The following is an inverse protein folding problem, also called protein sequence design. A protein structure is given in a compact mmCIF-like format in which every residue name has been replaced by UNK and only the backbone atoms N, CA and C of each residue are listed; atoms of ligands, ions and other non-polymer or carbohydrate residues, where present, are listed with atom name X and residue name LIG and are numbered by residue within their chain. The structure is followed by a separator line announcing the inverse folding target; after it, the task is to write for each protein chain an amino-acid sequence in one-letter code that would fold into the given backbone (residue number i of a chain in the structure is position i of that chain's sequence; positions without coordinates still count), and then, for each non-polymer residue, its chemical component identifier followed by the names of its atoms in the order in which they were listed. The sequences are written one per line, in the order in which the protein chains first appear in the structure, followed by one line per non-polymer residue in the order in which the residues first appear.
data_IF_556736906332
#
_entry.id   IF_556736906332
#
_cell.length_a   1.000
_cell.length_b   1.000
_cell.length_c   1.000
_cell.angle_alpha   90.00
_cell.angle_beta   90.00
_cell.angle_gamma   90.00
#
_symmetry.space_group_name_H-M   'P 1'
#
loop_
_entity.id
_entity.type
_entity.pdbx_description
1 polymer ?
#
# COMPACT_ATOMS: atom_id res chain seq x y z
N UNK A 1 27.08 17.89 3.44
CA UNK A 1 27.62 19.20 3.61
C UNK A 1 28.96 19.68 2.49
N UNK A 2 29.12 20.32 1.77
CA UNK A 2 30.44 21.38 1.01
C UNK A 2 30.43 22.70 0.99
N UNK A 3 30.80 22.96 2.26
CA UNK A 3 31.26 24.36 2.87
C UNK A 3 29.87 25.25 2.77
N UNK A 4 29.74 26.09 2.08
CA UNK A 4 28.30 26.90 2.68
C UNK A 4 26.94 25.59 1.56
N UNK A 5 27.23 24.76 1.38
CA UNK A 5 26.00 23.96 0.46
C UNK A 5 25.79 23.01 1.42
N UNK A 6 24.58 22.60 1.35
CA UNK A 6 23.74 21.34 2.08
C UNK A 6 22.74 20.70 1.27
N UNK A 7 23.16 19.69 0.32
CA UNK A 7 22.50 19.39 0.20
C UNK A 7 21.49 18.32 0.80
N UNK A 8 19.96 18.10 0.47
CA UNK A 8 19.06 17.34 1.24
C UNK A 8 17.94 16.85 0.29
N UNK A 9 17.54 15.19 0.98
CA UNK A 9 16.47 14.75 -0.08
C UNK A 9 15.52 14.72 1.04
N UNK A 10 14.48 15.71 1.03
CA UNK A 10 13.13 15.11 2.35
C UNK A 10 12.87 14.22 2.32
N UNK A 11 11.78 13.00 2.97
CA UNK A 11 11.20 12.19 2.41
C UNK A 11 9.83 12.34 2.16
N UNK A 12 9.29 12.40 1.29
CA UNK A 12 7.75 12.85 0.69
C UNK A 12 8.12 13.98 -0.49
N UNK A 13 9.40 14.53 -0.78
CA UNK A 13 9.47 15.20 -1.42
C UNK A 13 9.65 14.58 -3.01
N UNK A 14 9.45 15.15 -4.41
CA UNK A 14 9.29 15.04 -5.70
C UNK A 14 10.86 15.31 -5.96
N UNK A 15 12.05 15.66 -5.38
CA UNK A 15 12.91 16.46 -6.27
C UNK A 15 13.89 16.85 -4.80
N UNK A 16 15.17 16.66 -4.85
CA UNK A 16 16.05 16.91 -3.60
C UNK A 16 16.68 18.54 -3.86
N UNK A 17 16.63 19.19 -2.46
CA UNK A 17 17.29 20.72 -2.58
C UNK A 17 18.08 20.87 -2.11
N UNK A 18 18.98 22.21 -2.63
CA UNK A 18 20.19 22.72 -2.81
C UNK A 18 20.10 24.11 -1.61
N UNK A 19 20.78 23.66 -0.28
CA UNK A 19 20.80 25.15 0.59
C UNK A 19 21.70 25.65 0.08
N UNK A 20 21.83 27.21 0.19
CA UNK A 20 23.15 27.88 0.13
C UNK A 20 23.16 28.96 1.47
N UNK A 21 24.13 28.49 2.07
CA UNK A 21 24.24 28.91 3.79
C UNK A 21 25.18 29.78 3.92
N UNK A 22 24.83 30.89 3.95
CA UNK A 22 25.56 32.04 4.60
C UNK A 22 26.46 31.88 6.16
N UNK A 23 26.78 32.61 6.73
CA UNK A 23 26.67 32.48 7.94
C UNK A 23 25.77 31.76 9.05
N UNK A 24 24.65 32.55 9.10
CA UNK A 24 23.49 31.63 10.31
C UNK A 24 22.17 32.17 9.66
N UNK A 25 22.23 32.05 8.39
CA UNK A 25 20.88 31.92 7.93
C UNK A 25 21.35 31.11 6.41
N UNK A 26 19.71 30.69 5.21
CA UNK A 26 19.71 30.17 4.34
C UNK A 26 19.50 31.23 3.72
N UNK A 27 20.01 31.49 2.70
CA UNK A 27 20.37 32.38 1.37
C UNK A 27 19.49 32.33 0.49
N UNK A 28 19.78 30.80 0.34
CA UNK A 28 18.75 30.40 -1.52
C UNK A 28 18.87 28.83 -1.19
N UNK A 29 17.25 28.84 -1.81
CA UNK A 29 16.99 27.29 -1.96
C UNK A 29 16.38 27.11 -3.52
N UNK A 30 17.57 26.10 -3.70
CA UNK A 30 17.09 25.54 -5.24
C UNK A 30 17.19 24.11 -5.51
N UNK A 31 16.26 23.78 -6.48
CA UNK A 31 15.84 22.11 -6.39
C UNK A 31 16.65 21.79 -8.01
N UNK A 32 17.83 20.88 -7.74
CA UNK A 32 18.17 19.93 -8.22
C UNK A 32 17.99 18.36 -8.55
N UNK A 33 18.56 17.96 -9.68
CA UNK A 33 18.35 16.44 -10.40
C UNK A 33 19.06 15.71 -9.54
N UNK A 34 18.78 15.05 -8.85
CA UNK A 34 20.09 13.83 -8.31
C UNK A 34 21.62 13.26 -9.46
N UNK A 35 20.71 12.80 -10.79
CA UNK A 35 21.47 12.32 -11.49
C UNK A 35 22.63 12.88 -12.23
N UNK A 36 21.80 14.30 -12.65
CA UNK A 36 23.10 15.25 -13.28
C UNK A 36 23.54 16.55 -12.34
N UNK A 37 23.10 17.05 -10.93
CA UNK A 37 23.42 17.45 -10.47
C UNK A 37 23.76 19.22 -10.48
N UNK A 38 22.27 18.89 -11.62
CA UNK A 38 22.21 20.94 -12.00
C UNK A 38 20.66 21.07 -11.67
N UNK A 39 20.98 22.31 -11.01
CA UNK A 39 19.77 23.28 -10.71
C UNK A 39 18.85 23.62 -11.70
N UNK A 40 17.50 23.09 -11.53
CA UNK A 40 16.38 23.16 -12.62
C UNK A 40 15.48 24.16 -11.87
N UNK A 41 15.28 24.28 -10.17
CA UNK A 41 13.99 25.37 -9.50
C UNK A 41 14.59 26.07 -8.54
N UNK A 42 13.78 26.46 -8.20
CA UNK A 42 13.88 27.53 -6.30
C UNK A 42 13.14 27.64 -6.20
N UNK A 43 13.19 27.45 -4.24
CA UNK A 43 11.57 27.88 -3.85
C UNK A 43 12.25 28.43 -2.67
N UNK A 44 10.78 29.28 -1.53
CA UNK A 44 11.33 30.08 -0.62
C UNK A 44 11.54 29.16 0.88
N UNK A 45 10.61 28.10 0.43
CA UNK A 45 10.99 27.29 2.41
C UNK A 45 10.90 25.74 1.54
N UNK A 46 10.92 24.89 2.63
CA UNK A 46 10.94 23.51 2.31
C UNK A 46 10.22 22.72 3.54
N UNK A 47 9.69 21.93 3.42
CA UNK A 47 9.20 20.91 4.57
C UNK A 47 10.09 19.87 5.05
N UNK A 48 11.11 19.70 5.70
CA UNK A 48 11.80 18.51 6.33
C UNK A 48 10.96 17.87 7.27
N UNK A 49 10.48 16.24 6.55
CA UNK A 49 9.95 15.51 7.85
C UNK A 49 10.88 14.18 8.34
N UNK A 50 10.96 13.92 9.71
CA UNK A 50 11.47 12.70 9.90
C UNK A 50 11.65 12.15 9.34
N UNK A 51 13.10 11.12 9.26
CA UNK A 51 13.53 9.79 8.52
C UNK A 51 13.21 8.33 8.89
N UNK A 52 12.91 8.30 10.26
CA UNK A 52 12.30 7.71 10.97
C UNK A 52 11.01 7.67 11.81
N UNK A 53 10.33 6.92 12.26
CA UNK A 53 9.04 7.27 12.91
C UNK A 53 9.57 7.28 14.57
N UNK A 54 10.76 6.44 15.14
CA UNK A 54 11.33 6.32 16.31
C UNK A 54 11.80 7.97 16.25
N UNK A 55 11.40 8.70 16.63
CA UNK A 55 11.97 9.85 17.10
C UNK A 55 12.14 10.44 18.11
N UNK A 56 12.87 10.73 18.97
CA UNK A 56 12.83 11.13 20.33
C UNK A 56 14.02 11.71 20.83
N UNK A 57 14.27 12.85 21.67
CA UNK A 57 15.49 13.60 22.37
C UNK A 57 16.03 12.45 23.79
N UNK A 58 17.36 12.87 24.33
CA UNK A 58 18.44 12.16 24.68
C UNK A 58 17.64 12.06 26.51
N UNK A 59 16.41 12.87 26.57
CA UNK A 59 15.94 12.58 27.96
C UNK A 59 15.19 11.67 27.93
N UNK A 60 14.24 11.38 26.36
CA UNK A 60 13.19 10.54 26.27
C UNK A 60 13.77 9.07 25.91
N UNK A 61 15.46 9.03 25.32
CA UNK A 61 15.97 7.80 24.96
C UNK A 61 15.88 7.17 26.64
N UNK A 62 16.61 7.91 27.32
CA UNK A 62 16.86 7.34 28.72
C UNK A 62 15.85 6.42 29.54
N UNK A 63 14.55 7.00 29.18
CA UNK A 63 13.29 6.39 29.69
C UNK A 63 12.34 5.54 29.10
N UNK A 64 12.69 5.23 28.12
CA UNK A 64 12.04 4.40 27.20
C UNK A 64 13.33 3.18 27.22
N UNK A 65 14.92 2.86 27.32
CA UNK A 65 15.45 2.00 27.72
C UNK A 65 15.45 1.43 28.96
N UNK A 66 14.96 2.61 29.97
CA UNK A 66 14.72 2.06 31.30
C UNK A 66 13.72 0.70 31.84
N UNK A 67 12.56 1.50 30.53
CA UNK A 67 11.06 1.18 30.50
C UNK A 67 11.32 -0.39 30.10
N UNK A 68 11.80 -0.71 28.99
CA UNK A 68 12.00 -2.00 27.98
C UNK A 68 13.01 -2.51 28.71
N UNK A 69 13.80 -2.10 29.61
CA UNK A 69 14.71 -3.36 30.58
C UNK A 69 13.52 -3.90 31.24
N UNK A 70 13.45 -2.71 32.13
CA UNK A 70 12.24 -3.33 33.36
C UNK A 70 11.44 -3.88 32.84
N UNK A 71 10.43 -4.13 31.26
CA UNK A 71 9.65 -4.83 31.31
C UNK A 71 10.16 -6.07 30.80
N UNK A 72 11.39 -6.45 30.08
CA UNK A 72 11.90 -7.71 30.08
C UNK A 72 12.11 -8.50 31.22
N UNK A 73 12.72 -7.67 32.45
CA UNK A 73 12.99 -8.38 33.94
C UNK A 73 12.41 -8.76 34.56
N UNK A 74 10.68 -8.31 33.97
CA UNK A 74 9.52 -8.83 34.82
C UNK A 74 8.99 -10.09 34.31
N UNK A 75 9.38 -10.86 33.05
CA UNK A 75 8.68 -11.35 31.92
C UNK A 75 10.11 -12.73 32.05
N UNK A 76 9.44 -13.69 31.57
CA UNK A 76 10.06 -14.87 30.90
C UNK A 76 11.15 -14.59 30.24
N UNK A 77 12.00 -14.90 30.23
CA UNK A 77 12.52 -14.46 28.15
C UNK A 77 13.64 -15.60 28.32
N UNK A 78 13.35 -15.79 26.84
CA UNK A 78 14.40 -17.09 26.28
C UNK A 78 16.18 -16.74 26.20
N UNK A 79 16.77 -17.17 26.22
CA UNK A 79 18.27 -16.64 25.56
C UNK A 79 18.64 -15.90 24.40
N UNK A 80 17.83 -16.33 23.20
CA UNK A 80 18.04 -15.89 22.09
C UNK A 80 17.12 -14.23 21.89
N UNK A 81 15.96 -14.41 22.52
CA UNK A 81 15.05 -13.13 23.12
C UNK A 81 15.96 -11.60 23.74
N UNK A 82 16.62 -12.78 24.85
CA UNK A 82 17.27 -11.41 25.81
C UNK A 82 18.48 -11.36 25.30
N UNK A 83 19.18 -12.11 24.26
CA UNK A 83 20.39 -11.46 23.13
C UNK A 83 19.66 -10.50 22.20
N UNK A 84 18.47 -10.64 21.60
CA UNK A 84 18.07 -9.61 20.86
C UNK A 84 17.71 -8.58 21.33
N UNK A 85 17.13 -8.41 22.18
CA UNK A 85 16.60 -7.51 23.26
C UNK A 85 17.60 -6.71 23.62
N UNK A 86 18.78 -6.97 23.76
CA UNK A 86 19.91 -5.95 24.23
C UNK A 86 20.38 -5.73 23.08
N UNK A 87 20.87 -6.49 21.85
CA UNK A 87 21.19 -5.36 20.91
C UNK A 87 20.49 -5.01 20.56
N UNK A 88 19.05 -4.32 20.76
CA UNK A 88 17.98 -3.99 20.25
C UNK A 88 18.14 -2.31 20.68
N UNK A 89 18.49 -2.70 22.32
CA UNK A 89 18.46 -1.30 23.16
C UNK A 89 19.91 -0.96 22.90
N UNK A 90 20.95 -1.39 22.65
CA UNK A 90 22.46 -0.94 22.15
C UNK A 90 21.66 0.07 20.83
N UNK A 91 21.67 -0.48 19.55
CA UNK A 91 20.81 0.35 19.06
C UNK A 91 19.72 1.41 19.51
N UNK A 92 18.71 1.30 20.08
CA UNK A 92 18.08 2.50 20.47
C UNK A 92 18.83 3.26 21.12
N UNK A 93 19.96 2.98 21.75
CA UNK A 93 20.69 3.86 22.64
C UNK A 93 21.57 4.65 21.94
N UNK A 94 22.27 3.79 20.82
CA UNK A 94 22.88 4.50 19.96
C UNK A 94 22.37 5.60 18.60
N UNK A 95 21.33 5.34 18.29
CA UNK A 95 20.05 5.63 17.45
C UNK A 95 20.47 4.97 16.07
N UNK A 96 20.44 3.74 15.74
CA UNK A 96 21.19 2.79 14.57
C UNK A 96 19.70 1.97 14.73
N UNK A 97 19.78 1.77 13.33
CA UNK A 97 18.73 1.25 12.35
C UNK A 97 17.35 1.13 13.01
N UNK A 98 16.86 2.35 13.20
CA UNK A 98 15.71 2.47 14.16
C UNK A 98 14.71 1.77 13.31
N UNK A 99 14.45 1.70 11.97
CA UNK A 99 13.61 1.17 11.04
C UNK A 99 13.01 -0.50 12.02
N UNK A 100 14.33 -0.83 12.06
CA UNK A 100 13.94 -2.36 12.87
C UNK A 100 13.74 -2.43 14.27
N UNK A 101 13.18 -1.24 14.67
CA UNK A 101 12.93 -1.11 16.08
C UNK A 101 11.52 -0.64 16.32
N UNK A 102 10.51 -0.66 15.61
CA UNK A 102 9.18 -0.23 15.99
C UNK A 102 8.36 -0.82 16.81
N UNK A 103 8.83 -2.30 17.16
CA UNK A 103 8.37 -3.29 18.14
C UNK A 103 8.50 -2.43 19.62
N UNK A 104 9.03 -1.49 19.73
CA UNK A 104 9.57 -1.01 21.08
C UNK A 104 8.77 0.59 21.03
N UNK A 105 8.06 0.84 20.59
CA UNK A 105 7.26 2.00 19.83
C UNK A 105 5.76 2.58 20.82
N UNK A 106 5.52 0.81 21.68
CA UNK A 106 4.31 1.29 22.68
C UNK A 106 5.25 1.66 24.23
N UNK A 107 6.50 1.58 24.22
CA UNK A 107 7.29 2.02 25.08
C UNK A 107 7.60 3.84 25.14
N UNK A 108 6.98 4.56 24.18
CA UNK A 108 6.73 5.68 23.76
C UNK A 108 5.82 6.43 24.19
N UNK A 109 6.18 7.51 24.73
CA UNK A 109 5.20 8.53 25.59
C UNK A 109 3.77 8.51 25.07
N UNK A 110 3.83 8.95 23.72
CA UNK A 110 2.61 9.06 22.81
C UNK A 110 2.63 7.75 21.65
N UNK A 111 2.98 6.82 21.99
CA UNK A 111 2.56 5.79 21.08
C UNK A 111 0.82 5.32 21.20
N UNK A 112 0.16 5.53 21.55
CA UNK A 112 -0.63 4.72 21.47
C UNK A 112 -2.17 5.40 20.93
N UNK A 113 -1.44 5.73 19.77
CA UNK A 113 -2.08 6.21 18.50
C UNK A 113 -2.80 5.40 17.70
N UNK A 114 -4.04 5.16 17.05
CA UNK A 114 -4.58 4.43 16.17
C UNK A 114 -4.34 5.51 14.51
N UNK A 115 -4.55 4.93 13.46
CA UNK A 115 -4.12 6.04 12.26
C UNK A 115 -5.90 7.04 12.20
N UNK A 116 -6.92 6.25 12.72
CA UNK A 116 -7.96 7.34 13.41
C UNK A 116 -8.20 8.60 14.09
N UNK A 117 -6.58 8.43 14.79
CA UNK A 117 -7.02 9.58 15.84
C UNK A 117 -6.10 11.13 15.41
N UNK A 118 -5.27 10.98 13.74
CA UNK A 118 -4.82 12.09 13.02
C UNK A 118 -5.74 12.53 11.80
N UNK A 119 -7.11 12.10 12.05
CA UNK A 119 -8.13 12.30 10.73
C UNK A 119 -9.52 13.29 11.77
N UNK A 120 -9.56 14.41 11.57
CA UNK A 120 -10.58 15.70 12.45
C UNK A 120 -12.34 14.68 12.23
N UNK A 121 -11.97 13.43 11.44
CA UNK A 121 -13.47 12.37 11.03
C UNK A 121 -13.64 13.36 9.64
N UNK A 122 -14.56 12.21 8.89
CA UNK A 122 -16.25 11.24 8.71
C UNK A 122 -16.14 10.45 8.32
N UNK A 123 -16.77 9.64 9.01
CA UNK A 123 -16.72 8.23 8.20
C UNK A 123 -15.94 7.07 8.18
N UNK A 124 -15.80 5.78 8.50
CA UNK A 124 -15.09 5.02 8.95
C UNK A 124 -15.87 3.75 7.70
N UNK A 125 -15.15 3.07 7.03
CA UNK A 125 -15.77 1.83 6.11
C UNK A 125 -14.60 0.67 6.36
N UNK A 126 -15.90 -0.17 6.58
CA UNK A 126 -15.55 -1.49 6.94
C UNK A 126 -15.87 -2.37 5.78
N UNK A 127 -14.89 -3.27 5.13
CA UNK A 127 -14.89 -3.77 3.90
C UNK A 127 -14.65 -5.20 4.40
N UNK A 128 -15.64 -6.32 4.19
CA UNK A 128 -15.51 -7.10 4.60
C UNK A 128 -14.85 -7.66 5.78
N UNK A 129 -16.10 -7.42 6.80
CA UNK A 129 -15.54 -7.60 8.21
C UNK A 129 -15.20 -9.27 8.15
N UNK A 130 -15.72 -10.09 8.04
CA UNK A 130 -15.26 -11.48 8.09
C UNK A 130 -13.76 -11.77 7.45
N UNK A 131 -13.61 -11.17 6.41
CA UNK A 131 -12.19 -11.11 5.74
C UNK A 131 -11.27 -10.38 6.46
N UNK A 132 -11.87 -9.40 7.13
CA UNK A 132 -10.73 -8.58 8.21
C UNK A 132 -10.71 -9.89 9.13
N UNK A 133 -11.62 -10.09 9.75
CA UNK A 133 -11.13 -11.44 10.79
C UNK A 133 -10.17 -12.67 10.82
N UNK A 134 -10.26 -13.05 9.09
CA UNK A 134 -9.34 -14.31 8.94
C UNK A 134 -7.96 -13.51 8.37
N UNK A 135 -8.01 -12.27 8.17
CA UNK A 135 -6.82 -11.70 8.22
C UNK A 135 -5.73 -11.72 9.07
N UNK A 136 -6.68 -11.34 10.58
CA UNK A 136 -5.97 -10.88 11.62
C UNK A 136 -5.87 -12.10 12.62
N UNK A 137 -6.62 -13.40 12.69
CA UNK A 137 -6.15 -14.80 12.35
C UNK A 137 -5.05 -15.11 11.91
N UNK A 138 -4.41 -15.03 10.64
CA UNK A 138 -3.66 -15.09 9.89
C UNK A 138 -2.15 -14.44 10.67
N UNK A 139 -2.46 -12.97 10.44
CA UNK A 139 -1.38 -12.58 11.24
C UNK A 139 -0.96 -13.25 13.01
N UNK A 140 -2.19 -13.74 13.50
CA UNK A 140 -1.49 -14.33 14.64
C UNK A 140 -0.94 -15.51 14.62
N UNK A 141 -1.16 -16.46 13.62
CA UNK A 141 -0.54 -17.55 13.39
C UNK A 141 0.78 -17.41 12.77
N UNK A 142 1.20 -15.98 12.00
CA UNK A 142 2.55 -15.82 11.54
C UNK A 142 3.14 -15.41 12.65
N UNK A 143 2.67 -14.67 13.48
CA UNK A 143 3.15 -14.25 14.64
C UNK A 143 4.00 -15.97 15.98
N UNK A 144 2.76 -16.26 15.66
CA UNK A 144 3.17 -17.60 16.72
C UNK A 144 4.42 -18.63 15.92
N UNK A 145 4.52 -18.52 14.59
CA UNK A 145 5.55 -19.21 13.89
C UNK A 145 6.74 -18.02 14.54
N UNK A 146 6.88 -16.71 13.93
CA UNK A 146 7.85 -15.87 14.64
C UNK A 146 8.35 -16.70 16.28
N UNK A 147 7.71 -16.54 17.06
CA UNK A 147 7.98 -17.27 18.20
C UNK A 147 8.94 -18.43 18.23
N UNK A 148 8.75 -19.33 17.56
CA UNK A 148 9.46 -20.84 17.35
C UNK A 148 11.02 -20.35 17.10
N UNK A 149 10.98 -19.27 15.89
CA UNK A 149 12.60 -18.62 16.04
C UNK A 149 12.99 -18.12 17.44
N UNK A 150 12.43 -17.57 17.77
CA UNK A 150 13.70 -16.32 19.31
C UNK A 150 13.12 -17.73 20.54
N UNK A 151 12.62 -19.13 20.31
CA UNK A 151 11.80 -19.92 21.57
C UNK A 151 11.33 -19.17 22.91
N UNK A 152 10.64 -17.73 22.57
CA UNK A 152 10.00 -17.03 23.30
C UNK A 152 9.13 -16.04 22.83
N UNK A 153 8.40 -15.54 23.92
CA UNK A 153 7.22 -15.11 23.30
C UNK A 153 7.06 -13.81 23.91
N UNK A 154 7.80 -13.01 24.58
CA UNK A 154 7.85 -11.90 25.41
C UNK A 154 7.75 -10.85 24.66
N UNK A 155 8.54 -10.66 23.38
CA UNK A 155 8.43 -9.65 22.67
C UNK A 155 7.12 -9.83 21.78
N UNK A 156 6.37 -10.53 21.70
CA UNK A 156 5.06 -10.74 21.07
C UNK A 156 4.05 -10.08 21.89
N UNK A 157 4.51 -10.02 23.01
CA UNK A 157 3.43 -9.84 24.56
C UNK A 157 3.31 -8.18 24.51
N UNK A 158 4.16 -7.51 23.79
CA UNK A 158 4.24 -6.43 23.30
C UNK A 158 3.06 -5.70 22.36
N UNK A 159 2.13 -4.28 23.09
CA UNK A 159 0.95 -4.46 22.49
C UNK A 159 1.23 -3.51 21.35
N UNK A 160 1.36 -4.09 20.13
CA UNK A 160 2.11 -3.16 19.28
C UNK A 160 1.13 -2.77 18.23
N UNK A 161 -0.19 -3.39 18.38
CA UNK A 161 -1.19 -2.63 17.21
C UNK A 161 -2.59 -2.88 18.13
N UNK A 162 -3.57 -2.19 17.67
CA UNK A 162 -4.68 -2.30 18.35
C UNK A 162 -5.43 -3.23 17.61
N UNK A 163 -6.30 -4.52 18.80
CA UNK A 163 -7.13 -5.58 18.35
C UNK A 163 -8.68 -4.93 17.70
N UNK A 164 -8.59 -5.92 16.78
CA UNK A 164 -9.71 -5.79 15.98
C UNK A 164 -11.05 -5.33 16.42
N UNK A 165 -11.05 -5.79 17.76
CA UNK A 165 -12.45 -5.69 18.55
C UNK A 165 -12.39 -4.24 18.96
N UNK A 166 -11.13 -3.11 18.93
CA UNK A 166 -10.86 -2.15 19.45
C UNK A 166 -11.42 -0.97 18.16
N UNK A 167 -10.85 -2.06 16.98
CA UNK A 167 -11.46 -0.90 15.83
C UNK A 167 -12.92 -1.11 15.72
N UNK A 168 -13.68 -2.29 15.88
CA UNK A 168 -15.14 -2.32 15.51
C UNK A 168 -16.05 -1.62 16.41
N UNK A 169 -15.50 -0.74 17.20
CA UNK A 169 -15.89 0.02 18.09
C UNK A 169 -15.86 1.43 18.16
N UNK A 170 -15.91 1.87 16.79
CA UNK A 170 -15.69 3.16 16.35
C UNK A 170 -16.92 3.35 15.65
N UNK A 171 -17.95 4.31 15.59
CA UNK A 171 -18.72 4.48 14.76
C UNK A 171 -18.51 4.17 13.19
N UNK A 172 -18.67 3.56 12.17
CA UNK A 172 -18.42 2.95 11.25
C UNK A 172 -20.18 2.99 10.21
N UNK A 173 -19.37 2.30 8.82
CA UNK A 173 -20.32 1.85 8.09
C UNK A 173 -19.80 0.81 7.28
N UNK A 174 -20.56 -0.68 7.76
CA UNK A 174 -20.09 -2.23 7.42
C UNK A 174 -20.57 -2.20 5.35
N UNK A 175 -19.62 -3.00 4.56
CA UNK A 175 -19.93 -3.14 3.22
C UNK A 175 -19.64 -4.73 3.33
N UNK A 176 -20.22 -5.35 3.03
CA UNK A 176 -20.26 -6.97 2.67
C UNK A 176 -21.07 -7.33 1.09
N UNK A 177 -19.86 -7.90 0.23
CA UNK A 177 -20.81 -8.25 -0.42
C UNK A 177 -21.48 -9.45 -0.88
N UNK A 178 -21.62 -10.96 0.31
CA UNK A 178 -22.08 -11.80 0.78
C UNK A 178 -22.47 -12.50 2.17
N UNK A 179 -22.82 -11.23 3.01
CA UNK A 179 -22.82 -11.62 4.09
C UNK A 179 -23.72 -10.76 4.81
N UNK A 180 -24.81 -11.37 5.10
CA UNK A 180 -26.01 -10.05 5.87
C UNK A 180 -25.58 -9.53 6.97
N UNK A 181 -25.45 -8.20 7.13
CA UNK A 181 -24.70 -7.33 8.36
C UNK A 181 -25.54 -7.73 9.48
N UNK A 182 -26.90 -7.84 9.05
CA UNK A 182 -28.33 -8.17 10.13
C UNK A 182 -28.43 -7.34 11.05
N UNK A 183 -27.94 -5.99 10.51
CA UNK A 183 -28.47 -4.60 11.63
C UNK A 183 -29.37 -3.98 11.20
N UNK A 184 -30.15 -3.18 12.06
CA UNK A 184 -31.29 -2.76 12.11
C UNK A 184 -31.59 -1.75 10.71
N UNK A 185 -30.62 -1.35 10.82
CA UNK A 185 -30.42 0.55 9.70
C UNK A 185 -29.33 -0.63 7.97
N UNK A 186 -29.77 -1.62 8.15
CA UNK A 186 -29.24 -2.96 6.57
C UNK A 186 -29.81 -2.06 5.31
N UNK A 187 -28.68 -1.51 4.72
CA UNK A 187 -29.29 -1.42 3.11
C UNK A 187 -28.88 -2.19 2.34
N UNK A 188 -29.44 -3.39 1.65
CA UNK A 188 -29.18 -4.10 0.69
C UNK A 188 -29.51 -3.84 -0.96
N UNK A 189 -28.26 -3.67 -1.44
CA UNK A 189 -27.78 -3.37 -2.82
C UNK A 189 -28.21 -4.51 -3.71
N UNK A 190 -29.20 -4.84 -4.46
CA UNK A 190 -29.26 -6.55 -5.48
C UNK A 190 -27.98 -5.67 -6.28
N UNK A 191 -27.12 -5.47 -6.75
CA UNK A 191 -25.83 -5.60 -7.52
C UNK A 191 -25.30 -6.87 -8.11
N UNK A 192 -25.14 -7.06 -8.95
CA UNK A 192 -24.73 -8.63 -9.59
C UNK A 192 -23.47 -8.07 -10.47
N UNK A 193 -22.48 -8.67 -11.30
CA UNK A 193 -21.71 -8.52 -12.34
C UNK A 193 -22.79 -8.24 -14.07
N UNK A 194 -21.99 -7.88 -14.42
CA UNK A 194 -22.88 -7.52 -15.72
C UNK A 194 -22.78 -8.56 -16.70
N UNK A 195 -23.53 -8.65 -18.04
CA UNK A 195 -23.00 -9.98 -19.05
C UNK A 195 -22.49 -9.20 -19.43
N UNK A 196 -21.09 -9.58 -19.91
CA UNK A 196 -20.20 -9.60 -20.72
C UNK A 196 -20.66 -9.84 -22.84
N UNK A 197 -20.46 -9.52 -23.39
CA UNK A 197 -20.86 -9.32 -24.67
C UNK A 197 -20.11 -9.95 -25.18
N UNK A 198 -18.57 -9.96 -25.11
CA UNK A 198 -17.33 -10.40 -25.77
C UNK A 198 -17.14 -9.60 -27.31
N UNK A 199 -17.61 -8.75 -27.87
CA UNK A 199 -17.81 -8.38 -28.99
C UNK A 199 -19.17 -8.97 -29.92
N UNK A 200 -19.46 -9.73 -29.43
CA UNK A 200 -20.94 -10.26 -29.80
C UNK A 200 -21.65 -8.64 -29.62
N UNK A 201 -21.64 -7.99 -30.65
CA UNK A 201 -22.53 -6.58 -30.75
C UNK A 201 -23.72 -6.72 -31.22
N UNK A 202 -24.67 -7.55 -32.08
CA UNK A 202 -26.03 -8.10 -31.78
C UNK A 202 -26.74 -8.19 -30.97
N UNK A 203 -26.06 -8.93 -29.89
CA UNK A 203 -26.37 -9.85 -28.90
C UNK A 203 -26.88 -8.46 -27.09
N UNK A 204 -25.86 -7.24 -27.66
CA UNK A 204 -25.79 -6.39 -26.74
C UNK A 204 -27.08 -5.37 -27.08
N UNK A 205 -27.06 -4.77 -28.61
CA UNK A 205 -27.89 -4.18 -29.42
C UNK A 205 -29.23 -4.53 -29.02
N UNK A 206 -29.77 -5.96 -28.95
CA UNK A 206 -30.90 -6.76 -29.11
C UNK A 206 -31.50 -6.44 -27.74
N UNK A 207 -30.31 -6.23 -26.65
CA UNK A 207 -30.82 -6.42 -24.89
C UNK A 207 -31.49 -4.84 -25.15
N UNK A 208 -30.33 -3.94 -25.54
CA UNK A 208 -30.92 -2.49 -25.50
C UNK A 208 -32.33 -2.06 -26.15
N UNK A 209 -32.41 -2.52 -26.76
CA UNK A 209 -33.89 -2.55 -27.35
C UNK A 209 -35.23 -3.13 -27.02
N UNK A 210 -35.07 -4.55 -26.25
CA UNK A 210 -35.95 -5.51 -25.77
C UNK A 210 -36.10 -4.46 -24.37
N UNK A 211 -34.98 -4.16 -23.64
CA UNK A 211 -35.44 -3.79 -21.97
C UNK A 211 -35.87 -2.19 -21.97
N UNK A 212 -36.87 -1.65 -21.05
CA UNK A 212 -37.04 -0.50 -21.17
C UNK A 212 -36.06 -0.21 -20.21
N UNK A 213 -34.79 -0.56 -20.03
CA UNK A 213 -33.76 -0.42 -18.67
C UNK A 213 -33.08 1.16 -19.24
N UNK A 214 -32.30 1.82 -18.05
CA UNK A 214 -31.43 2.95 -18.02
C UNK A 214 -30.02 2.24 -18.37
N UNK A 215 -29.35 2.47 -19.04
CA UNK A 215 -27.89 2.23 -19.67
C UNK A 215 -26.86 3.27 -19.53
N UNK A 216 -25.94 2.93 -18.25
CA UNK A 216 -24.81 3.62 -18.33
C UNK A 216 -23.59 3.36 -18.99
N UNK A 217 -22.94 3.73 -20.43
CA UNK A 217 -22.01 3.45 -20.95
C UNK A 217 -20.47 4.28 -20.86
N UNK A 218 -19.73 3.50 -19.85
CA UNK A 218 -18.21 4.18 -19.35
C UNK A 218 -17.40 3.78 -20.33
N UNK A 219 -16.98 5.00 -20.86
CA UNK A 219 -16.31 5.15 -22.70
C UNK A 219 -14.92 5.49 -21.94
N UNK A 220 -13.55 5.11 -22.18
CA UNK A 220 -12.58 5.55 -21.91
C UNK A 220 -11.71 6.21 -23.58
N UNK A 221 -11.48 5.40 -24.35
CA UNK A 221 -11.23 5.25 -25.88
C UNK A 221 -11.96 5.83 -26.73
N UNK A 222 -11.53 6.93 -27.33
CA UNK A 222 -12.23 7.71 -28.55
C UNK A 222 -12.89 6.24 -29.24
N UNK A 223 -11.89 5.92 -30.17
CA UNK A 223 -12.13 4.99 -30.93
C UNK A 223 -12.90 3.81 -30.70
N UNK A 224 -13.23 3.24 -29.30
CA UNK A 224 -14.33 2.52 -29.08
C UNK A 224 -15.53 3.60 -28.99
N UNK A 225 -15.52 4.64 -28.35
CA UNK A 225 -16.75 5.62 -28.30
C UNK A 225 -17.09 5.67 -29.94
N UNK A 226 -16.54 6.00 -30.99
CA UNK A 226 -16.91 6.33 -31.96
C UNK A 226 -17.91 5.23 -32.87
N UNK A 227 -16.89 4.08 -32.19
CA UNK A 227 -17.29 2.33 -32.76
C UNK A 227 -18.89 2.51 -32.21
N UNK A 228 -19.27 2.53 -30.93
CA UNK A 228 -20.05 2.16 -30.24
C UNK A 228 -21.56 3.06 -30.91
N UNK A 229 -20.98 3.99 -31.28
CA UNK A 229 -21.65 5.49 -31.88
C UNK A 229 -22.23 4.53 -32.88
N UNK A 230 -21.55 4.74 -34.45
CA UNK A 230 -21.61 3.54 -35.33
C UNK A 230 -22.80 2.40 -34.81
N UNK A 231 -22.69 1.51 -33.91
CA UNK A 231 -23.23 0.70 -33.54
C UNK A 231 -24.83 0.56 -33.34
N UNK A 232 -25.20 1.78 -32.47
CA UNK A 232 -26.05 2.38 -31.98
C UNK A 232 -26.96 2.89 -33.10
N UNK A 233 -26.07 3.81 -34.18
CA UNK A 233 -26.85 5.07 -35.19
C UNK A 233 -26.99 3.54 -36.23
N UNK A 234 -26.53 2.39 -36.72
CA UNK A 234 -26.64 1.60 -37.62
C UNK A 234 -28.18 1.13 -36.88
N UNK A 235 -28.34 1.12 -35.68
CA UNK A 235 -29.73 0.00 -35.69
C UNK A 235 -30.41 0.81 -34.58
N UNK A 236 -30.50 2.14 -34.54
CA UNK A 236 -31.78 3.42 -34.80
C UNK A 236 -31.95 3.74 -32.90
N UNK A 237 -30.56 2.90 -32.32
CA UNK A 237 -30.35 3.27 -30.92
C UNK A 237 -30.49 4.73 -29.87
N UNK A 238 -31.51 4.99 -29.51
CA UNK A 238 -31.45 6.49 -29.10
C UNK A 238 -30.36 6.92 -28.18
N UNK A 239 -29.25 7.67 -27.91
CA UNK A 239 -28.22 7.73 -26.80
C UNK A 239 -28.08 9.06 -26.48
N UNK A 240 -27.85 9.52 -25.23
CA UNK A 240 -27.12 11.00 -24.92
C UNK A 240 -25.92 10.59 -24.69
N UNK A 241 -24.82 11.65 -25.08
CA UNK A 241 -23.72 11.64 -25.08
C UNK A 241 -23.15 12.55 -23.80
N UNK A 242 -22.23 12.18 -22.74
CA UNK A 242 -22.28 13.33 -21.92
C UNK A 242 -22.97 13.94 -20.67
N UNK A 243 -24.44 13.32 -20.58
CA UNK A 243 -25.53 14.00 -19.53
C UNK A 243 -24.93 14.49 -18.42
N UNK A 244 -25.22 15.60 -18.01
CA UNK A 244 -25.44 16.48 -16.88
C UNK A 244 -25.71 15.64 -15.51
N UNK A 245 -27.30 14.81 -15.95
CA UNK A 245 -28.21 13.95 -14.98
C UNK A 245 -28.30 12.90 -15.86
N UNK A 246 -28.32 11.67 -15.39
CA UNK A 246 -28.75 10.22 -16.12
C UNK A 246 -29.97 10.36 -16.72
N UNK A 247 -30.28 10.12 -17.84
CA UNK A 247 -31.72 10.19 -18.30
C UNK A 247 -32.39 8.77 -18.32
N UNK A 248 -33.45 8.45 -17.39
CA UNK A 248 -34.42 7.49 -17.49
C UNK A 248 -34.67 6.91 -18.91
N UNK A 249 -34.40 5.38 -18.94
CA UNK A 249 -35.41 4.43 -20.10
C UNK A 249 -34.17 4.80 -21.15
N UNK A 250 -33.22 5.51 -21.10
CA UNK A 250 -32.04 5.06 -22.33
C UNK A 250 -30.86 4.72 -22.20
N UNK A 251 -30.39 5.00 -23.58
CA UNK A 251 -28.68 4.54 -23.37
C UNK A 251 -28.01 6.22 -22.84
N UNK A 252 -27.41 6.28 -22.01
CA UNK A 252 -26.35 7.46 -21.49
C UNK A 252 -24.86 6.89 -21.93
N UNK A 253 -24.33 7.97 -22.50
CA UNK A 253 -22.58 7.44 -23.03
C UNK A 253 -21.87 8.65 -22.22
N UNK A 254 -20.72 8.03 -21.05
CA UNK A 254 -20.03 8.61 -20.74
C UNK A 254 -18.99 9.09 -20.87
N UNK A 255 -17.66 9.71 -21.24
CA UNK A 255 -16.44 9.78 -21.90
C UNK A 255 -15.94 10.96 -21.52
N UNK A 256 -14.62 10.96 -21.44
CA UNK A 256 -13.89 10.11 -21.07
C UNK A 256 -13.93 9.43 -19.59
N UNK A 257 -14.56 8.49 -19.69
CA UNK A 257 -15.01 8.23 -18.02
C UNK A 257 -14.59 6.24 -17.98
N UNK A 258 -13.78 6.08 -16.79
CA UNK A 258 -13.76 4.78 -16.41
C UNK A 258 -14.64 4.62 -14.94
N UNK A 259 -15.59 3.97 -14.89
CA UNK A 259 -16.11 3.37 -13.65
C UNK A 259 -15.45 1.67 -13.63
N UNK A 260 -16.66 1.48 -12.29
CA UNK A 260 -17.01 -0.51 -12.33
C UNK A 260 -18.03 -0.65 -13.09
N UNK A 261 -18.39 -1.37 -13.66
CA UNK A 261 -19.49 -2.17 -14.59
C UNK A 261 -20.45 -2.92 -13.21
N UNK A 262 -21.57 -2.75 -13.16
CA UNK A 262 -22.53 -3.38 -12.42
C UNK A 262 -24.26 -3.41 -13.15
N UNK A 263 -24.80 -4.22 -12.60
CA UNK A 263 -26.01 -4.54 -13.29
C UNK A 263 -26.96 -4.30 -11.64
N UNK A 264 -28.19 -3.31 -11.75
CA UNK A 264 -29.11 -3.40 -10.75
C UNK A 264 -30.34 -3.64 -10.96
N UNK A 265 -30.66 -4.23 -11.39
CA UNK A 265 -31.15 -5.65 -12.18
C UNK A 265 -33.10 -5.30 -11.75
N UNK A 266 -33.25 -4.79 -10.25
CA UNK A 266 -34.13 -4.96 -9.91
C UNK A 266 -35.07 -3.04 -10.11
N UNK A 267 -33.69 -2.36 -10.42
CA UNK A 267 -34.17 -0.86 -10.68
C UNK A 267 -33.89 -0.43 -12.42
N UNK A 268 -33.81 -1.57 -13.36
CA UNK A 268 -33.63 -1.43 -14.67
C UNK A 268 -32.26 -0.27 -14.79
N UNK A 269 -31.68 -0.58 -13.95
CA UNK A 269 -30.50 -0.01 -14.46
C UNK A 269 -28.91 -0.57 -14.72
N UNK A 270 -28.42 -0.33 -15.35
CA UNK A 270 -26.92 -1.10 -15.94
C UNK A 270 -25.51 -0.30 -16.62
N UNK A 271 -24.97 -0.41 -15.66
CA UNK A 271 -23.65 0.31 -15.44
C UNK A 271 -23.09 -0.69 -16.59
N UNK A 272 -22.39 -0.32 -17.64
CA UNK A 272 -21.44 -1.05 -18.63
C UNK A 272 -19.88 -0.09 -19.01
N UNK A 273 -19.27 -1.22 -18.97
CA UNK A 273 -17.42 -0.67 -19.32
C UNK A 273 -17.68 -0.72 -20.85
N UNK A 274 -16.30 -0.57 -21.50
CA UNK A 274 -15.49 -0.96 -22.49
C UNK A 274 -15.27 -2.46 -22.67
N UNK A 275 -14.54 -3.16 -21.68
CA UNK A 275 -14.72 -4.50 -21.22
C UNK A 275 -15.91 -5.63 -21.51
N UNK A 276 -16.82 -4.72 -21.34
CA UNK A 276 -18.29 -5.49 -21.16
C UNK A 276 -18.74 -5.74 -22.43
N UNK A 277 -18.72 -4.74 -23.06
CA UNK A 277 -18.85 -4.45 -24.52
C UNK A 277 -18.32 -5.56 -25.71
N UNK A 278 -17.41 -4.89 -25.59
CA UNK A 278 -16.23 -4.59 -26.51
C UNK A 278 -15.62 -6.32 -26.55
N UNK A 279 -14.62 -7.20 -27.30
CA UNK A 279 -14.05 -8.29 -27.39
C UNK A 279 -12.81 -7.53 -26.50
N UNK A 280 -12.53 -7.77 -25.55
CA UNK A 280 -11.49 -7.10 -24.67
C UNK A 280 -10.64 -8.76 -24.65
N UNK A 281 -9.63 -8.48 -25.49
CA UNK A 281 -8.35 -8.98 -25.43
C UNK A 281 -7.35 -8.94 -24.19
N UNK A 282 -7.25 -9.25 -23.05
CA UNK A 282 -6.95 -8.55 -22.10
C UNK A 282 -5.62 -7.88 -21.92
N UNK A 283 -5.30 -6.85 -22.33
CA UNK A 283 -4.45 -6.24 -21.87
C UNK A 283 -4.80 -6.06 -20.14
N UNK A 284 -5.23 -6.78 -19.30
CA UNK A 284 -5.37 -6.57 -18.05
C UNK A 284 -4.23 -6.59 -17.19
N UNK A 285 -4.16 -4.43 -17.20
CA UNK A 285 -3.08 -4.06 -16.12
C UNK A 285 -3.80 -4.82 -14.91
N UNK A 286 -3.02 -5.96 -14.57
CA UNK A 286 -3.34 -6.50 -13.28
C UNK A 286 -3.61 -5.51 -12.64
N UNK A 287 -4.72 -5.69 -11.48
CA UNK A 287 -4.52 -4.93 -10.13
C UNK A 287 -3.22 -5.26 -9.60
N UNK A 288 -2.43 -3.56 -9.27
CA UNK A 288 -1.11 -4.60 -8.90
C UNK A 288 -1.80 -4.13 -7.59
N UNK A 289 -1.85 -5.45 -7.27
CA UNK A 289 -1.53 -5.77 -5.61
C UNK A 289 -0.15 -4.88 -5.62
N UNK A 290 -0.05 -3.67 -4.52
CA UNK A 290 0.83 -3.38 -4.34
C UNK A 290 1.51 -4.34 -3.00
N UNK A 291 2.08 -5.70 -4.10
CA UNK A 291 2.85 -6.24 -2.84
C UNK A 291 4.01 -5.50 -2.70
N UNK A 292 4.55 -5.29 -1.39
CA UNK A 292 5.81 -5.06 -0.76
C UNK A 292 6.80 -4.82 -1.48
N UNK A 293 6.85 -5.71 -3.00
CA UNK A 293 8.35 -6.03 -4.06
C UNK A 293 8.30 -4.18 -4.67
N UNK A 294 6.76 -3.32 -4.63
CA UNK A 294 6.95 -2.05 -5.27
C UNK A 294 8.04 -0.92 -4.87
N UNK A 295 8.50 -1.34 -3.81
CA UNK A 295 9.31 -0.80 -2.65
C UNK A 295 11.40 -1.60 -2.90
N UNK A 296 11.39 -2.76 -3.53
CA UNK A 296 12.38 -3.52 -3.65
C UNK A 296 12.99 -2.76 -4.96
N UNK A 297 14.44 -2.14 -4.22
CA UNK A 297 15.50 -2.20 -5.32
C UNK A 297 16.01 -3.58 -6.07
N UNK A 298 15.44 -3.70 -7.18
CA UNK A 298 15.89 -4.94 -8.21
C UNK A 298 17.23 -4.62 -8.29
N UNK A 299 18.36 -5.48 -7.70
CA UNK A 299 19.48 -5.56 -7.54
C UNK A 299 19.85 -6.03 -8.88
N UNK A 300 20.67 -5.29 -9.67
CA UNK A 300 20.96 -5.48 -11.32
C UNK A 300 22.53 -6.00 -11.14
N UNK A 301 23.27 -5.57 -10.21
CA UNK A 301 24.42 -5.57 -10.20
C UNK A 301 25.01 -5.90 -9.18
N UNK A 302 25.88 -6.98 -8.82
CA UNK A 302 26.69 -7.76 -7.41
C UNK A 302 27.46 -6.22 -6.69
N UNK A 303 27.91 -5.42 -7.40
CA UNK A 303 27.99 -4.15 -6.95
C UNK A 303 27.82 -3.67 -6.18
N UNK A 304 26.70 -3.35 -6.40
CA UNK A 304 25.47 -2.72 -5.57
C UNK A 304 25.57 -2.85 -4.36
N UNK A 305 25.77 -4.19 -3.81
CA UNK A 305 25.54 -4.79 -2.43
C UNK A 305 26.65 -4.87 -1.69
N UNK A 306 26.69 -4.42 -0.30
CA UNK A 306 27.82 -4.49 0.70
C UNK A 306 27.43 -5.93 2.01
N UNK A 307 28.62 -6.21 2.03
CA UNK A 307 28.43 -7.41 3.51
C UNK A 307 27.59 -7.11 4.35
N UNK A 308 26.95 -7.80 4.70
CA UNK A 308 25.73 -7.01 6.01
C UNK A 308 24.09 -6.69 5.43
N UNK A 309 24.42 -6.13 3.65
CA UNK A 309 22.71 -6.09 3.43
C UNK A 309 21.50 -6.67 3.14
N UNK A 310 20.54 -6.93 3.75
CA UNK A 310 19.54 -7.44 3.84
C UNK A 310 18.93 -7.90 2.20
N UNK A 311 19.12 -9.14 1.63
CA UNK A 311 18.41 -9.61 0.08
C UNK A 311 17.31 -10.28 0.76
N UNK A 312 16.36 -9.81 -0.29
CA UNK A 312 15.51 -11.42 -0.14
C UNK A 312 15.70 -12.15 -1.39
N UNK A 313 15.66 -13.56 -1.33
CA UNK A 313 15.63 -14.45 -1.99
C UNK A 313 14.07 -14.96 -2.21
N UNK A 314 13.56 -15.26 -3.91
CA UNK A 314 12.74 -15.85 -4.35
C UNK A 314 11.75 -16.72 -3.07
N UNK A 315 12.95 -18.15 -3.00
CA UNK A 315 12.30 -19.36 -2.53
C UNK A 315 12.62 -19.04 -0.74
N UNK A 316 13.33 -18.43 -1.06
CA UNK A 316 14.03 -18.77 0.92
C UNK A 316 13.95 -17.60 1.85
N UNK A 317 13.28 -16.27 1.89
CA UNK A 317 12.63 -14.83 2.07
C UNK A 317 13.93 -14.10 2.36
N UNK A 318 13.67 -13.79 3.18
CA UNK A 318 14.83 -12.58 3.64
C UNK A 318 16.36 -13.12 3.82
N UNK A 319 17.04 -13.03 3.97
CA UNK A 319 18.51 -13.55 4.57
C UNK A 319 19.25 -12.10 4.31
N UNK A 320 20.58 -12.42 4.47
CA UNK A 320 21.47 -11.42 5.23
C UNK A 320 22.93 -11.72 4.17
N UNK A 321 23.18 -11.13 3.25
CA UNK A 321 24.62 -10.88 1.72
C UNK A 321 25.93 -10.95 2.95
N UNK A 322 26.60 -12.15 2.76
CA UNK A 322 27.50 -12.16 3.85
C UNK A 322 28.88 -11.92 2.40
N UNK A 323 28.44 -12.08 1.27
CA UNK A 323 29.55 -11.75 0.12
C UNK A 323 30.13 -13.58 -0.74
N UNK A 324 30.75 -13.19 -1.68
CA UNK A 324 31.00 -14.06 -2.84
C UNK A 324 31.63 -14.83 -2.00
N UNK A 325 30.99 -15.99 -2.65
CA UNK A 325 32.34 -17.88 -2.04
C UNK A 325 32.34 -18.13 -3.46
N UNK A 326 33.72 -18.75 -3.76
CA UNK A 326 34.24 -19.33 -4.75
C UNK A 326 34.10 -20.99 -4.21
N UNK A 327 33.22 -22.00 -4.97
CA UNK A 327 33.17 -23.01 -4.89
C UNK A 327 33.62 -23.91 -6.18
N UNK A 328 33.97 -24.58 -5.97
CA UNK A 328 34.54 -26.09 -7.47
C UNK A 328 33.38 -27.08 -7.19
N UNK A 329 32.24 -27.33 -8.22
CA UNK A 329 31.50 -28.27 -8.52
C UNK A 329 31.79 -28.85 -9.91
N UNK A 330 31.87 -29.97 -9.76
CA UNK A 330 32.06 -30.87 -11.26
C UNK A 330 33.05 -30.23 -11.89
N UNK A 331 34.05 -29.59 -11.16
CA UNK A 331 35.67 -29.65 -12.18
C UNK A 331 35.51 -27.99 -12.19
N UNK A 332 34.57 -27.19 -12.37
CA UNK A 332 34.41 -26.13 -12.85
C UNK A 332 34.53 -25.06 -11.71
N UNK A 333 35.28 -24.09 -11.50
CA UNK A 333 35.07 -23.11 -10.50
C UNK A 333 33.73 -21.75 -10.75
N UNK A 334 33.22 -21.73 -9.58
CA UNK A 334 32.46 -20.48 -10.10
C UNK A 334 32.51 -19.96 -9.06
N UNK A 335 31.68 -18.48 -9.10
CA UNK A 335 31.56 -17.67 -7.99
C UNK A 335 29.99 -17.95 -7.74
N UNK A 336 29.50 -17.83 -6.19
CA UNK A 336 28.38 -18.07 -5.95
C UNK A 336 27.94 -16.68 -5.33
N UNK A 337 26.80 -16.44 -4.60
CA UNK A 337 26.09 -15.46 -3.51
C UNK A 337 26.21 -16.27 -2.30
N UNK A 338 26.87 -15.63 -1.47
CA UNK A 338 26.35 -16.42 0.39
C UNK A 338 25.91 -15.71 0.93
N UNK A 339 24.41 -15.81 0.76
CA UNK A 339 23.67 -15.53 1.82
C UNK A 339 23.05 -16.70 3.09
N UNK A 340 23.48 -15.79 4.64
CA UNK A 340 22.64 -16.79 5.39
C UNK A 340 21.71 -16.03 6.17
N UNK A 341 20.72 -17.42 5.96
CA UNK A 341 19.40 -17.11 6.58
C UNK A 341 19.47 -17.30 7.91
N UNK A 342 18.78 -16.46 8.69
CA UNK A 342 18.13 -17.14 10.00
C UNK A 342 17.50 -18.42 10.52
#
# INVERSE_FOLDING_TARGET
VRGEILDIFPIGSEAPYRLYVGFDEIEKIKIFKPDTQITFGHTSEIKVLPMNELFFTDAEKEVVVDEVEAYFNKHTVSDLEFKKVNQDLDQLYNRQNLDGLSFYMPFFKDSNHALFDFVDQKKIYIIDKYKMAKNDDRMHLDLEEYIKTYKGRTLLDIPLYFKLDEIYAYPHIEISGFTKIGSQDELVIHARDPITYQGNYDAFIDRLLKEQDTYILSMSQLARLDKLKELLEAKNVSYVLNPTEVVVDMVNICYPYQQISFDLVKYGLHVLTESDIFDYKNNKRRIRYKSVMSEMVKISDISELKVGDYVVHYDYGIGKYIGLKEMELSGNVRDYLHIAYD
#
